data_IF_455052351941
#
_entry.id   IF_455052351941
#
_cell.length_a   1.000
_cell.length_b   1.000
_cell.length_c   1.000
_cell.angle_alpha   90.00
_cell.angle_beta   90.00
_cell.angle_gamma   90.00
#
_symmetry.space_group_name_H-M   'P 1'
#
loop_
_entity.id
_entity.type
_entity.pdbx_description
1 polymer ?
#
# COMPACT_ATOMS: atom_id res chain seq x y z
N UNK A 1 6.94 -6.47 10.54
CA UNK A 1 7.59 -7.03 9.15
C UNK A 1 7.31 -6.20 8.07
N UNK A 2 8.30 -6.03 7.24
CA UNK A 2 8.90 -4.84 6.17
C UNK A 2 8.14 -5.83 4.98
N UNK A 3 7.25 -5.15 4.31
CA UNK A 3 6.82 -4.68 3.18
C UNK A 3 7.78 -4.54 2.08
N UNK A 4 8.26 -5.67 1.50
CA UNK A 4 8.98 -5.69 0.33
C UNK A 4 7.84 -5.27 -0.93
N UNK A 5 7.35 -4.35 -1.65
CA UNK A 5 7.23 -4.48 -2.92
C UNK A 5 6.95 -5.26 -3.81
N UNK A 6 6.37 -6.67 -4.07
CA UNK A 6 6.49 -7.29 -4.83
C UNK A 6 6.87 -6.64 -6.17
N UNK A 7 7.88 -6.58 -7.34
CA UNK A 7 7.80 -6.54 -8.38
C UNK A 7 6.58 -6.70 -9.38
N UNK A 8 5.59 -7.49 -9.45
CA UNK A 8 4.42 -7.96 -10.31
C UNK A 8 4.00 -6.89 -10.76
N UNK A 9 4.05 -6.73 -12.26
CA UNK A 9 3.19 -5.85 -12.78
C UNK A 9 1.89 -6.17 -12.80
N UNK A 10 1.41 -4.88 -11.64
CA UNK A 10 -0.32 -5.41 -11.24
C UNK A 10 -1.41 -5.15 -12.76
N UNK A 11 -0.67 -4.30 -13.36
CA UNK A 11 -1.55 -4.41 -14.71
C UNK A 11 -1.36 -4.88 -15.70
N UNK A 12 -0.81 -6.22 -15.78
CA UNK A 12 -1.07 -7.15 -16.54
C UNK A 12 -1.79 -7.89 -16.37
N UNK A 13 -2.39 -8.29 -14.98
CA UNK A 13 -2.89 -9.41 -14.62
C UNK A 13 -4.31 -9.07 -14.64
N UNK A 14 -5.34 -10.30 -14.61
CA UNK A 14 -6.86 -9.80 -15.05
C UNK A 14 -7.21 -9.01 -13.57
N UNK A 15 -8.72 -8.59 -13.88
CA UNK A 15 -9.04 -7.82 -12.72
C UNK A 15 -9.20 -8.73 -10.95
N UNK A 16 -9.82 -9.84 -11.46
CA UNK A 16 -10.20 -10.96 -10.56
C UNK A 16 -8.58 -11.43 -9.43
N UNK A 17 -7.68 -11.54 -10.57
CA UNK A 17 -6.56 -11.87 -9.75
C UNK A 17 -5.78 -10.41 -9.05
N UNK A 18 -6.21 -9.50 -9.04
CA UNK A 18 -5.56 -8.65 -8.76
C UNK A 18 -6.33 -8.39 -7.15
N UNK A 19 -7.81 -7.94 -7.28
CA UNK A 19 -8.63 -7.92 -6.21
C UNK A 19 -8.58 -9.01 -5.43
N UNK A 20 -8.49 -10.77 -5.92
CA UNK A 20 -7.96 -11.78 -5.13
C UNK A 20 -6.51 -11.50 -3.99
N UNK A 21 -5.53 -11.05 -5.17
CA UNK A 21 -4.10 -10.78 -4.28
C UNK A 21 -4.36 -9.53 -3.05
N UNK A 22 -5.36 -8.48 -3.34
CA UNK A 22 -5.17 -7.11 -2.57
C UNK A 22 -6.30 -7.79 -1.44
N UNK A 23 -6.76 -8.97 -1.29
CA UNK A 23 -8.15 -9.01 -0.39
C UNK A 23 -9.12 -7.95 -0.56
N UNK A 24 -9.42 -7.62 -1.71
CA UNK A 24 -10.49 -6.46 -2.08
C UNK A 24 -11.46 -6.22 -3.10
N UNK A 25 -12.49 -5.59 -2.90
CA UNK A 25 -13.67 -5.91 -3.83
C UNK A 25 -13.76 -4.90 -4.75
N UNK A 26 -14.88 -4.86 -5.45
CA UNK A 26 -15.02 -3.95 -6.72
C UNK A 26 -15.69 -2.86 -6.16
N UNK A 27 -16.28 -2.80 -4.85
CA UNK A 27 -17.17 -1.53 -3.94
C UNK A 27 -16.24 -0.74 -3.49
N UNK A 28 -14.80 -1.08 -3.12
CA UNK A 28 -14.08 -0.37 -2.83
C UNK A 28 -13.60 -0.91 -1.18
N UNK A 29 -13.02 -0.10 -0.16
CA UNK A 29 -12.57 -0.62 1.27
C UNK A 29 -13.76 0.23 2.20
N UNK A 30 -14.23 -0.25 2.99
CA UNK A 30 -14.84 0.31 4.09
C UNK A 30 -13.51 1.18 4.78
N UNK A 31 -14.71 2.46 5.52
CA UNK A 31 -13.27 3.22 6.28
C UNK A 31 -12.69 2.40 7.51
N UNK A 32 -13.40 1.70 7.76
CA UNK A 32 -12.44 0.59 9.40
C UNK A 32 -11.25 -0.12 8.52
N UNK A 33 -11.72 -0.82 7.47
CA UNK A 33 -10.38 -1.36 6.67
C UNK A 33 -9.18 -0.35 5.95
N UNK A 34 -9.97 0.25 5.62
CA UNK A 34 -8.50 1.87 5.08
C UNK A 34 -7.88 2.62 6.26
N UNK A 35 -8.56 2.45 7.40
CA UNK A 35 -8.10 2.96 8.30
C UNK A 35 -7.05 1.83 9.03
N UNK A 36 -7.36 0.26 9.04
CA UNK A 36 -6.45 -0.73 9.62
C UNK A 36 -5.45 -1.04 8.72
N UNK A 37 -5.65 -0.93 7.17
CA UNK A 37 -4.56 -0.70 6.47
C UNK A 37 -3.30 -0.05 6.67
N UNK A 38 -3.93 1.27 6.56
CA UNK A 38 -2.89 2.91 7.13
C UNK A 38 -2.07 2.44 8.30
N UNK A 39 -3.01 1.97 9.36
CA UNK A 39 -2.29 1.33 10.09
C UNK A 39 -1.19 0.47 10.57
N UNK A 40 -1.03 -0.44 9.51
CA UNK A 40 -0.32 -1.75 8.61
C UNK A 40 0.86 -1.40 8.06
N UNK A 41 0.42 -0.39 6.39
CA UNK A 41 1.27 -0.16 5.18
C UNK A 41 2.02 1.70 6.04
N UNK A 42 1.35 2.30 6.48
CA UNK A 42 1.79 3.67 7.17
C UNK A 42 1.10 4.37 6.18
N UNK A 43 1.78 6.11 6.22
CA UNK A 43 0.87 6.71 5.25
C UNK A 43 1.58 6.92 3.94
N UNK A 44 0.68 6.99 2.97
CA UNK A 44 1.46 7.04 1.28
C UNK A 44 1.81 8.25 0.96
N UNK A 45 3.14 8.39 1.66
CA UNK A 45 3.92 10.18 2.03
C UNK A 45 5.95 9.67 1.96
N UNK A 46 6.23 10.31 0.98
CA UNK A 46 7.70 10.00 1.03
C UNK A 46 7.98 10.45 2.31
N UNK A 47 9.29 9.59 3.15
CA UNK A 47 9.64 10.23 4.10
C UNK A 47 10.50 11.57 3.92
N UNK A 48 10.36 12.12 4.59
CA UNK A 48 11.24 13.21 4.73
C UNK A 48 12.85 12.92 4.87
N UNK A 49 13.52 13.72 3.91
CA UNK A 49 15.05 13.20 3.91
C UNK A 49 15.35 14.25 5.28
N UNK A 50 15.89 13.08 5.94
CA UNK A 50 17.01 13.64 7.28
C UNK A 50 17.61 15.13 6.33
N UNK A 51 17.36 15.79 6.41
CA UNK A 51 18.35 17.17 6.61
C UNK A 51 19.44 16.44 8.08
N UNK A 52 20.73 17.00 7.50
CA UNK A 52 22.19 16.81 8.34
C UNK A 52 22.13 17.93 8.71
N UNK A 53 22.26 18.38 10.19
CA UNK A 53 22.37 19.81 11.01
C UNK A 53 23.75 20.55 9.87
N UNK A 54 23.96 21.03 9.88
CA UNK A 54 24.73 22.38 9.31
C UNK A 54 25.92 22.04 10.20
N UNK A 55 25.15 21.95 11.88
CA UNK A 55 26.34 22.24 12.99
C UNK A 55 27.08 20.39 12.91
#
# INVERSE_FOLDING_TARGET
MKFKPSTTNAHTLSVEDVLTSLESTPAGLSTAEAEARQQVYGPNAYKTQKQKSAW
#
